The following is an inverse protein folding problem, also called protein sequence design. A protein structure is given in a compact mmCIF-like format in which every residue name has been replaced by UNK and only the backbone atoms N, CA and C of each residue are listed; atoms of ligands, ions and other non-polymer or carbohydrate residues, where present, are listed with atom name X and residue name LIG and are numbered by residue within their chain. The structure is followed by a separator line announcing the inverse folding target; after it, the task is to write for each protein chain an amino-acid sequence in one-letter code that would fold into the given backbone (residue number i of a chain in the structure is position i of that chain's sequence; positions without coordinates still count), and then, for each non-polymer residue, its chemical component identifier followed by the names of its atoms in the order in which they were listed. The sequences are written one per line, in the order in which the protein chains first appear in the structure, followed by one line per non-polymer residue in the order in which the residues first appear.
data_IF_213204237392
#
_entry.id   IF_213204237392
#
_cell.length_a   1.000
_cell.length_b   1.000
_cell.length_c   1.000
_cell.angle_alpha   90.00
_cell.angle_beta   90.00
_cell.angle_gamma   90.00
#
_symmetry.space_group_name_H-M   'P 1'
#
loop_
_entity.id
_entity.type
_entity.pdbx_description
1 polymer ?
#
# COMPACT_ATOMS: atom_id res chain seq x y z
N UNK A 1 15.70 8.10 -14.80
CA UNK A 1 15.89 7.09 -15.20
C UNK A 1 16.92 6.42 -14.41
N UNK A 2 18.03 6.22 -13.61
CA UNK A 2 18.74 6.10 -13.10
C UNK A 2 19.03 5.08 -11.99
N UNK A 3 17.46 5.11 -11.29
CA UNK A 3 16.60 4.76 -10.03
C UNK A 3 16.09 3.25 -10.04
N UNK A 4 15.62 2.88 -11.46
CA UNK A 4 14.93 1.65 -11.86
C UNK A 4 15.60 0.15 -12.21
N UNK A 5 16.94 0.72 -12.51
CA UNK A 5 18.12 -0.44 -13.23
C UNK A 5 18.63 -1.09 -11.99
N UNK A 6 18.32 -2.31 -11.64
CA UNK A 6 19.06 -3.07 -10.18
C UNK A 6 17.93 -3.10 -9.27
N UNK A 7 16.35 -2.67 -9.83
CA UNK A 7 15.75 -2.91 -9.16
C UNK A 7 14.59 -3.99 -9.22
N UNK A 8 13.54 -4.29 -8.81
CA UNK A 8 12.39 -5.80 -9.25
C UNK A 8 11.52 -5.02 -10.64
N UNK A 9 11.88 -3.63 -10.83
CA UNK A 9 11.19 -3.28 -11.93
C UNK A 9 11.83 -3.58 -12.81
N UNK A 10 12.77 -3.58 -13.41
CA UNK A 10 13.62 -4.36 -14.35
C UNK A 10 13.49 -5.21 -14.91
N UNK A 11 12.86 -6.26 -14.41
CA UNK A 11 11.72 -7.52 -14.62
C UNK A 11 10.39 -7.69 -15.36
N UNK A 12 9.65 -6.48 -15.01
CA UNK A 12 8.30 -5.91 -15.26
C UNK A 12 8.08 -5.74 -16.43
N UNK A 13 7.41 -6.46 -17.30
CA UNK A 13 6.82 -5.76 -18.67
C UNK A 13 6.00 -5.17 -18.63
N UNK A 14 5.80 -3.71 -18.94
CA UNK A 14 4.65 -3.21 -18.82
C UNK A 14 3.84 -2.95 -20.17
N UNK A 15 2.67 -2.25 -20.23
CA UNK A 15 1.77 -1.71 -21.40
C UNK A 15 1.80 -0.39 -20.61
N UNK A 16 1.35 0.50 -22.23
CA UNK A 16 0.86 1.29 -22.30
C UNK A 16 -0.21 1.88 -22.65
N UNK A 17 -1.09 2.58 -21.70
CA UNK A 17 -2.95 3.09 -22.00
C UNK A 17 -2.86 4.83 -22.07
N UNK A 18 -3.89 5.25 -22.29
CA UNK A 18 -4.27 6.59 -22.22
C UNK A 18 -5.67 6.07 -21.42
N UNK A 19 -5.49 6.80 -20.20
CA UNK A 19 -6.73 7.12 -18.68
C UNK A 19 -6.15 7.99 -17.98
N UNK A 20 -7.53 8.83 -18.15
CA UNK A 20 -7.91 10.22 -17.01
C UNK A 20 -8.00 9.83 -15.84
N UNK A 21 -7.45 10.77 -15.09
CA UNK A 21 -7.86 10.81 -13.23
C UNK A 21 -9.97 10.91 -13.65
N UNK A 22 -10.50 11.65 -13.98
CA UNK A 22 -11.68 11.75 -13.82
C UNK A 22 -12.66 11.65 -15.64
N UNK A 23 -13.66 11.26 -15.59
CA UNK A 23 -14.30 11.58 -16.95
C UNK A 23 -14.31 12.55 -17.98
N UNK A 24 -14.12 13.54 -16.88
CA UNK A 24 -14.25 15.39 -17.54
C UNK A 24 -12.61 15.57 -17.61
N UNK A 25 -11.40 15.01 -17.33
CA UNK A 25 -9.96 15.44 -17.46
C UNK A 25 -9.28 15.03 -18.53
N UNK A 26 -8.66 15.26 -19.62
CA UNK A 26 -7.92 14.63 -20.86
C UNK A 26 -7.23 13.86 -20.28
N UNK A 27 -7.34 12.99 -20.91
CA UNK A 27 -6.39 11.14 -20.49
C UNK A 27 -4.82 11.85 -20.91
N UNK A 28 -4.59 11.03 -20.03
CA UNK A 28 -2.90 10.89 -20.10
C UNK A 28 -2.38 10.11 -20.41
N UNK A 29 -0.91 9.42 -21.06
CA UNK A 29 -0.29 7.97 -21.53
C UNK A 29 0.30 7.77 -19.68
N UNK A 30 -0.34 6.82 -19.90
CA UNK A 30 0.42 5.58 -18.34
C UNK A 30 1.17 4.36 -18.65
N UNK A 31 1.73 3.93 -17.66
CA UNK A 31 2.56 2.79 -17.91
C UNK A 31 2.35 1.94 -17.10
N UNK A 32 1.93 0.60 -17.02
CA UNK A 32 1.64 -0.04 -15.52
C UNK A 32 1.62 -1.61 -16.16
N UNK A 33 1.99 -2.30 -15.16
CA UNK A 33 2.61 -4.00 -15.35
C UNK A 33 1.60 -4.65 -16.41
N UNK A 34 1.96 -5.42 -17.19
CA UNK A 34 1.20 -5.65 -18.30
C UNK A 34 -0.21 -6.45 -17.84
N UNK A 35 -0.40 -7.56 -17.22
CA UNK A 35 -1.46 -7.97 -16.57
C UNK A 35 -1.76 -7.36 -15.83
N UNK A 36 -1.86 -5.80 -15.27
CA UNK A 36 -3.39 -5.21 -14.42
C UNK A 36 -3.83 -4.99 -15.90
N UNK A 37 -5.02 -4.70 -15.09
CA UNK A 37 -6.59 -4.28 -15.76
C UNK A 37 -6.53 -2.68 -15.64
N UNK A 38 -7.59 -1.90 -17.25
CA UNK A 38 -7.08 -0.67 -16.96
C UNK A 38 -7.29 0.07 -15.92
N UNK A 39 -7.92 -0.07 -15.04
CA UNK A 39 -8.74 0.59 -14.03
C UNK A 39 -7.22 1.36 -13.47
N UNK A 40 -6.26 0.36 -13.55
CA UNK A 40 -4.84 0.69 -12.33
C UNK A 40 -4.65 1.80 -13.41
N UNK A 41 -4.45 1.86 -14.21
CA UNK A 41 -4.46 2.82 -15.31
C UNK A 41 -4.88 4.27 -14.83
N UNK A 42 -6.20 4.25 -14.83
CA UNK A 42 -6.93 5.04 -14.22
C UNK A 42 -6.34 5.67 -13.02
N UNK A 43 -6.43 4.96 -11.91
CA UNK A 43 -5.80 5.16 -10.65
C UNK A 43 -4.74 5.80 -10.47
N UNK A 44 -3.41 5.41 -11.93
CA UNK A 44 -1.96 5.93 -11.61
C UNK A 44 -2.16 7.23 -12.46
N UNK A 45 -2.89 7.41 -13.60
CA UNK A 45 -3.27 8.87 -13.79
C UNK A 45 -3.66 9.90 -12.39
N UNK A 46 -4.88 9.37 -11.86
CA UNK A 46 -5.03 9.79 -10.47
C UNK A 46 -4.02 10.39 -9.84
N UNK A 47 -3.09 9.43 -9.10
CA UNK A 47 -2.03 9.37 -8.39
C UNK A 47 -1.08 9.80 -8.68
N UNK A 48 -0.36 9.95 -9.90
CA UNK A 48 0.62 10.71 -10.69
C UNK A 48 0.82 12.00 -10.69
N UNK A 49 1.78 12.86 -10.03
CA UNK A 49 1.87 14.27 -9.87
C UNK A 49 1.80 14.75 -11.19
N UNK A 50 1.20 15.97 -11.69
CA UNK A 50 1.67 16.55 -13.31
C UNK A 50 0.81 16.07 -14.05
N UNK A 51 0.54 16.32 -15.18
CA UNK A 51 -0.37 16.11 -16.27
C UNK A 51 0.52 15.63 -17.43
N UNK A 52 1.69 15.19 -17.22
CA UNK A 52 2.94 14.31 -18.10
C UNK A 52 2.57 13.08 -18.56
N UNK A 53 3.33 11.57 -18.41
CA UNK A 53 3.23 11.00 -19.29
C UNK A 53 4.09 10.31 -17.55
N UNK A 54 3.31 8.68 -17.35
CA UNK A 54 3.56 8.62 -15.80
C UNK A 54 3.41 6.83 -16.20
N UNK A 55 4.99 6.39 -15.50
CA UNK A 55 4.91 4.77 -15.40
C UNK A 55 4.80 4.30 -13.98
N UNK A 56 4.20 3.54 -13.48
CA UNK A 56 3.92 2.95 -11.96
C UNK A 56 5.33 2.99 -11.45
N UNK A 57 6.55 2.26 -12.23
CA UNK A 57 7.74 1.92 -11.70
C UNK A 57 8.17 3.52 -11.10
N UNK A 58 8.38 4.47 -12.18
CA UNK A 58 8.72 5.88 -11.81
C UNK A 58 8.33 6.80 -10.97
N UNK A 59 6.56 6.90 -11.10
CA UNK A 59 5.64 7.26 -9.74
C UNK A 59 6.15 6.34 -8.71
N UNK A 60 6.23 5.20 -8.80
CA UNK A 60 6.84 4.73 -7.03
C UNK A 60 8.03 4.82 -6.48
N UNK A 61 9.18 5.05 -7.38
CA UNK A 61 10.38 5.13 -7.00
C UNK A 61 10.67 6.41 -6.95
N UNK A 62 9.68 7.62 -7.31
CA UNK A 62 9.97 8.76 -6.75
C UNK A 62 9.42 9.13 -5.29
N UNK A 63 8.42 8.51 -4.51
CA UNK A 63 8.12 8.76 -3.13
C UNK A 63 8.96 7.78 -2.26
N UNK A 64 9.27 7.11 -2.85
CA UNK A 64 10.44 5.86 -2.29
C UNK A 64 11.69 6.51 -1.80
N UNK A 65 11.87 6.62 -2.95
CA UNK A 65 13.49 7.47 -2.55
C UNK A 65 13.51 8.56 -1.97
N UNK A 66 12.42 9.57 -1.96
CA UNK A 66 12.01 10.78 -0.88
C UNK A 66 11.71 10.33 0.63
N UNK A 67 10.82 8.93 0.84
CA UNK A 67 10.82 8.78 2.08
C UNK A 67 12.32 7.92 2.85
N UNK A 68 13.19 7.15 1.66
CA UNK A 68 14.28 6.82 2.19
C UNK A 68 15.52 7.97 2.53
N UNK A 69 15.17 9.13 1.18
CA UNK A 69 16.68 10.44 1.81
C UNK A 69 15.79 10.97 3.32
N UNK A 70 14.49 10.60 3.41
CA UNK A 70 14.16 11.60 4.81
C UNK A 70 14.35 10.58 6.06
N UNK A 71 14.24 9.04 6.10
CA UNK A 71 14.29 8.05 6.71
C UNK A 71 15.76 8.45 6.84
N UNK A 72 17.07 8.16 6.49
CA UNK A 72 18.12 8.21 6.77
C UNK A 72 18.59 10.11 7.69
N UNK A 73 17.92 10.75 7.10
CA UNK A 73 18.41 12.37 7.54
C UNK A 73 17.99 12.78 9.08
N UNK A 74 16.95 11.37 8.88
CA UNK A 74 16.04 11.69 10.56
C UNK A 74 16.44 10.65 11.31
N UNK A 75 17.38 9.98 11.22
CA UNK A 75 18.73 9.09 11.53
C UNK A 75 17.13 7.47 11.68
N UNK A 76 16.08 7.62 11.39
CA UNK A 76 15.35 6.28 11.34
C UNK A 76 15.68 5.28 11.01
N UNK A 77 16.36 5.25 9.87
CA UNK A 77 16.46 4.29 8.76
C UNK A 77 18.36 4.23 9.16
N UNK A 78 19.14 3.00 9.72
CA UNK A 78 20.66 2.68 9.75
C UNK A 78 20.84 1.98 8.88
N UNK A 79 22.10 3.26 7.81
CA UNK A 79 22.87 2.90 6.92
C UNK A 79 21.99 2.73 5.61
N UNK A 80 23.10 2.18 4.97
CA UNK A 80 22.23 1.95 3.66
C UNK A 80 21.17 0.56 3.45
N UNK A 81 21.93 -0.36 3.93
CA UNK A 81 20.82 -1.80 3.85
C UNK A 81 19.70 -1.35 4.26
N UNK A 82 19.59 -0.95 5.71
CA UNK A 82 18.02 -1.13 6.27
C UNK A 82 17.37 0.07 5.32
N UNK A 83 18.11 1.18 4.52
CA UNK A 83 17.45 1.81 3.63
C UNK A 83 16.82 1.18 2.30
N UNK A 84 17.78 -0.12 1.97
CA UNK A 84 17.48 -0.40 0.53
C UNK A 84 16.29 -2.11 0.92
N UNK A 85 16.57 -2.56 2.06
CA UNK A 85 15.19 -3.38 2.86
C UNK A 85 13.96 -3.04 2.76
N UNK A 86 13.99 -1.85 3.30
CA UNK A 86 12.37 -0.97 3.20
C UNK A 86 12.29 -0.71 2.10
N UNK A 87 12.96 0.32 1.23
CA UNK A 87 12.88 0.27 -0.34
C UNK A 87 12.55 -1.40 -1.22
N UNK A 88 12.78 -2.50 -0.85
CA UNK A 88 12.68 -3.29 -1.54
C UNK A 88 11.30 -4.02 -1.16
N UNK A 89 10.82 -3.98 -0.16
CA UNK A 89 9.98 -4.18 0.67
C UNK A 89 8.55 -3.75 0.30
N UNK A 90 9.09 -2.13 -0.40
CA UNK A 90 7.79 -1.43 -0.47
C UNK A 90 7.42 -1.45 -2.17
N UNK A 91 8.39 -1.87 -2.59
CA UNK A 91 8.49 -2.33 -4.24
C UNK A 91 7.65 -3.36 -4.51
N UNK A 92 7.81 -4.22 -4.05
CA UNK A 92 7.59 -5.90 -3.84
C UNK A 92 6.06 -5.82 -3.12
N UNK A 93 5.72 -5.30 -2.30
CA UNK A 93 3.96 -4.84 -1.19
C UNK A 93 3.36 -4.24 -3.12
N UNK A 94 3.75 -3.28 -2.85
CA UNK A 94 3.14 -2.40 -4.34
C UNK A 94 3.02 -3.21 -5.75
N UNK A 95 3.82 -4.11 -6.34
CA UNK A 95 4.13 -5.51 -7.46
C UNK A 95 3.12 -6.07 -7.14
N UNK A 96 3.31 -6.72 -5.63
CA UNK A 96 1.95 -8.22 -5.49
C UNK A 96 0.82 -7.40 -5.47
N UNK A 97 0.64 -6.08 -5.37
CA UNK A 97 -0.76 -5.52 -5.03
C UNK A 97 -1.22 -5.66 -3.49
N UNK A 98 -0.28 -5.91 -2.73
CA UNK A 98 -0.51 -6.08 -1.54
C UNK A 98 -1.06 -4.63 -0.28
N UNK A 99 -0.25 -3.62 -1.21
CA UNK A 99 -0.74 -2.78 0.01
C UNK A 99 -0.07 -1.69 -1.08
N UNK A 100 -0.50 -0.33 -0.73
CA UNK A 100 -0.19 1.51 -1.15
C UNK A 100 -0.38 2.02 -0.57
N UNK A 101 0.31 3.45 -0.40
CA UNK A 101 -0.03 4.64 0.61
C UNK A 101 -1.46 5.34 0.37
N UNK A 102 -1.53 5.86 0.47
CA UNK A 102 -2.42 7.15 -0.02
C UNK A 102 -2.18 7.83 -0.68
N UNK A 103 -3.10 9.31 -1.09
CA UNK A 103 -2.56 9.87 -2.61
C UNK A 103 -2.18 11.06 -1.89
N UNK A 104 -1.85 11.23 -0.26
CA UNK A 104 -0.77 12.42 -0.04
C UNK A 104 0.52 12.00 -0.41
N UNK A 105 1.19 10.64 -0.01
CA UNK A 105 2.34 10.14 -0.48
C UNK A 105 2.73 9.85 -1.59
N UNK A 106 1.74 10.01 -2.62
CA UNK A 106 2.09 9.78 -3.95
C UNK A 106 2.05 10.97 -4.62
N UNK A 107 1.62 12.11 -3.93
CA UNK A 107 1.54 13.37 -4.45
C UNK A 107 2.71 14.00 -3.75
N UNK A 108 3.28 13.92 -2.63
CA UNK A 108 3.97 14.49 -1.89
C UNK A 108 3.38 15.76 -1.02
N UNK A 109 2.03 15.68 -0.83
CA UNK A 109 1.31 16.56 -0.37
C UNK A 109 1.21 17.04 1.12
N UNK A 110 0.92 18.09 1.78
CA UNK A 110 0.73 17.79 3.45
C UNK A 110 -0.68 17.35 3.36
N UNK A 111 -0.87 16.59 4.73
CA UNK A 111 -1.35 15.64 5.49
C UNK A 111 -1.60 14.46 6.30
N UNK A 112 -2.31 13.65 6.87
CA UNK A 112 -1.74 12.96 7.20
C UNK A 112 -1.61 11.65 6.43
N UNK A 113 -0.90 10.88 6.52
CA UNK A 113 -0.49 9.73 5.33
C UNK A 113 -1.03 8.72 6.34
N UNK A 114 -1.61 7.89 5.31
CA UNK A 114 -2.29 6.43 5.30
C UNK A 114 -1.62 5.32 4.92
N UNK A 115 -1.73 4.59 4.76
CA UNK A 115 -1.66 3.42 4.12
C UNK A 115 -2.76 1.71 4.63
N UNK A 116 -2.88 1.46 3.15
CA UNK A 116 -3.78 0.67 3.18
C UNK A 116 -3.90 -0.79 2.43
N UNK A 117 -3.56 -1.97 3.17
CA UNK A 117 -3.26 -3.30 2.99
C UNK A 117 -4.49 -3.73 2.12
N UNK A 118 -3.80 -4.81 1.08
CA UNK A 118 -5.15 -5.46 -0.08
C UNK A 118 -5.06 -6.93 0.58
N UNK A 119 -6.45 -6.96 1.80
CA UNK A 119 -6.67 -8.64 1.87
C UNK A 119 -6.38 -9.75 1.24
N UNK A 120 -7.71 -10.09 0.18
CA UNK A 120 -7.07 -11.16 -1.29
C UNK A 120 -5.50 -11.43 -1.62
N UNK A 121 -4.74 -10.18 -1.42
CA UNK A 121 -3.29 -10.23 -1.96
C UNK A 121 -2.63 -11.22 -1.21
N UNK A 122 -2.92 -11.43 0.54
CA UNK A 122 -2.50 -12.75 1.01
C UNK A 122 -3.21 -13.81 1.11
N UNK A 123 -4.11 -14.07 0.12
CA UNK A 123 -4.68 -15.56 0.36
C UNK A 123 -3.30 -16.11 -0.47
N UNK A 124 -3.01 -17.29 0.27
CA UNK A 124 -2.04 -18.23 -0.21
C UNK A 124 -2.77 -19.71 -1.51
N UNK A 125 -2.15 -20.11 -2.29
CA UNK A 125 -2.00 -20.94 -2.60
C UNK A 125 -3.41 -22.13 -2.62
N UNK A 126 -3.32 -22.23 -0.81
CA UNK A 126 -4.10 -23.48 -0.70
C UNK A 126 -5.58 -22.92 0.11
N UNK A 127 -6.02 -21.79 -0.12
CA UNK A 127 -6.74 -20.95 0.33
C UNK A 127 -7.09 -20.66 1.75
N UNK A 128 -5.51 -20.70 2.52
CA UNK A 128 -5.12 -19.98 3.67
C UNK A 128 -5.09 -18.69 4.01
N UNK A 129 -4.61 -18.02 4.81
CA UNK A 129 -4.52 -16.57 4.80
C UNK A 129 -2.97 -16.31 4.81
N UNK A 130 -1.95 -16.15 5.11
CA UNK A 130 -0.51 -15.76 5.01
C UNK A 130 -0.28 -14.40 5.88
N UNK A 131 -0.72 -14.55 7.15
CA UNK A 131 -0.31 -14.55 8.62
C UNK A 131 1.15 -13.90 9.05
N UNK A 132 2.13 -14.65 8.57
CA UNK A 132 3.70 -13.82 8.50
C UNK A 132 3.43 -12.64 7.46
N UNK A 133 3.20 -12.87 5.91
CA UNK A 133 3.56 -11.65 5.51
C UNK A 133 2.79 -10.57 5.48
N UNK A 134 1.57 -10.81 6.04
CA UNK A 134 0.28 -9.87 6.43
C UNK A 134 1.48 -8.59 7.92
N UNK A 135 1.92 -9.73 8.84
CA UNK A 135 1.90 -9.11 9.94
C UNK A 135 3.61 -8.32 9.12
N UNK A 136 4.58 -8.84 8.33
CA UNK A 136 5.27 -8.11 7.53
C UNK A 136 5.03 -7.16 6.90
N UNK A 137 4.13 -6.71 6.22
CA UNK A 137 3.46 -6.28 5.55
C UNK A 137 2.96 -4.95 6.42
N UNK A 138 2.06 -5.02 7.78
CA UNK A 138 1.63 -3.88 8.87
C UNK A 138 3.25 -3.38 9.94
N UNK A 139 4.28 -3.98 9.92
CA UNK A 139 5.52 -3.68 10.02
C UNK A 139 5.78 -2.72 9.29
N UNK A 140 5.99 -3.25 7.77
CA UNK A 140 6.62 -1.85 6.99
C UNK A 140 5.93 -1.22 6.67
N UNK A 141 4.64 -0.97 6.74
CA UNK A 141 3.98 0.21 6.94
C UNK A 141 3.82 1.71 8.12
N UNK A 142 3.85 0.44 9.24
CA UNK A 142 4.50 1.39 10.45
C UNK A 142 5.76 2.26 10.06
N UNK A 143 6.82 1.58 9.68
CA UNK A 143 7.86 2.42 9.57
C UNK A 143 7.81 3.23 8.55
N UNK A 144 7.19 3.42 7.12
CA UNK A 144 6.89 4.14 6.00
C UNK A 144 6.23 5.39 6.74
N UNK A 145 4.95 4.80 7.82
CA UNK A 145 4.25 5.98 8.04
C UNK A 145 4.93 6.98 9.47
N UNK A 146 5.50 6.19 9.89
CA UNK A 146 6.64 6.99 10.99
C UNK A 146 7.84 8.11 10.05
N UNK A 147 8.07 7.38 9.04
CA UNK A 147 9.12 8.32 8.44
C UNK A 147 8.40 9.19 7.67
N UNK A 148 7.67 9.15 7.05
CA UNK A 148 6.61 9.86 6.45
C UNK A 148 6.11 11.52 7.41
N UNK A 149 5.63 10.65 8.71
CA UNK A 149 5.33 11.73 9.80
C UNK A 149 6.68 12.48 10.32
N UNK A 150 7.70 12.52 9.79
CA UNK A 150 9.13 12.60 10.37
C UNK A 150 9.16 12.43 11.66
N UNK A 151 9.17 10.71 12.16
CA UNK A 151 8.91 10.26 13.57
C UNK A 151 8.25 11.58 14.93
N UNK A 152 7.76 12.30 14.13
CA UNK A 152 6.40 12.98 15.18
C UNK A 152 5.03 13.06 14.71
N UNK A 153 4.10 12.15 13.92
CA UNK A 153 3.01 11.93 13.97
C UNK A 153 3.05 11.69 14.94
N UNK A 154 1.48 12.21 15.82
CA UNK A 154 1.02 11.03 17.24
C UNK A 154 0.08 10.13 17.09
N UNK A 155 -0.44 10.12 15.79
CA UNK A 155 -0.84 8.72 15.06
C UNK A 155 -0.51 8.28 13.81
N UNK A 156 -0.75 7.13 13.45
CA UNK A 156 -0.11 6.35 12.14
C UNK A 156 -1.68 5.87 11.58
N UNK A 157 -1.82 6.14 10.36
CA UNK A 157 -3.28 5.43 9.90
C UNK A 157 -3.05 4.37 8.82
N UNK A 158 -3.37 3.24 9.55
CA UNK A 158 -2.95 1.94 8.47
C UNK A 158 -4.75 1.31 8.58
N UNK A 159 -5.10 0.99 7.12
CA UNK A 159 -6.32 0.12 7.10
C UNK A 159 -5.63 -1.14 6.39
N UNK A 160 -6.79 -1.55 5.95
CA UNK A 160 -7.31 -2.74 5.02
C UNK A 160 -8.27 -2.58 4.02
N UNK A 161 -8.29 -2.96 3.02
CA UNK A 161 -9.31 -3.33 2.26
C UNK A 161 -9.80 -4.68 1.84
N UNK A 162 -10.92 -4.79 0.96
CA UNK A 162 -11.29 -5.66 0.50
C UNK A 162 -11.77 -7.23 0.96
N UNK A 163 -12.60 -6.83 2.44
CA UNK A 163 -12.63 -7.79 3.13
C UNK A 163 -13.61 -9.04 2.50
N UNK A 164 -14.58 -8.44 1.80
CA UNK A 164 -15.68 -9.40 1.04
C UNK A 164 -14.84 -10.00 -0.23
N UNK A 165 -13.77 -9.80 -0.50
CA UNK A 165 -12.47 -10.69 -1.17
C UNK A 165 -12.00 -11.66 -0.74
N UNK A 166 -11.58 -11.12 0.96
CA UNK A 166 -10.96 -12.39 1.19
C UNK A 166 -12.28 -13.30 1.91
N UNK A 167 -13.41 -12.95 2.03
CA UNK A 167 -14.44 -14.16 3.07
C UNK A 167 -14.60 -14.93 1.53
N UNK A 168 -14.84 -14.10 0.40
CA UNK A 168 -15.27 -15.15 -0.82
C UNK A 168 -13.95 -16.02 -1.04
N UNK A 169 -12.61 -15.77 -1.07
CA UNK A 169 -11.43 -16.46 -1.20
C UNK A 169 -11.64 -17.68 -0.30
N UNK A 170 -12.45 -17.56 0.71
CA UNK A 170 -12.55 -18.62 1.68
C UNK A 170 -13.90 -19.08 1.64
N UNK A 171 -14.51 -18.93 0.87
CA UNK A 171 -15.90 -19.45 0.49
C UNK A 171 -16.87 -19.15 1.52
N UNK A 172 -17.11 -18.24 2.27
CA UNK A 172 -17.88 -17.75 3.01
C UNK A 172 -18.65 -16.42 2.54
N UNK A 173 -19.82 -17.14 2.98
CA UNK A 173 -20.98 -15.69 2.73
C UNK A 173 -20.80 -14.28 3.65
N UNK A 174 -20.54 -13.04 3.33
CA UNK A 174 -20.14 -11.81 3.74
C UNK A 174 -21.24 -11.89 5.32
N UNK A 175 -22.57 -11.99 5.30
CA UNK A 175 -23.18 -11.96 6.56
C UNK A 175 -23.32 -13.12 7.74
N UNK A 176 -22.14 -14.17 7.03
CA UNK A 176 -22.36 -15.18 8.41
C UNK A 176 -21.61 -15.33 9.95
N UNK A 177 -21.70 -15.58 10.24
CA UNK A 177 -20.86 -15.15 11.63
C UNK A 177 -19.86 -15.51 11.69
N UNK A 178 -19.46 -16.86 10.92
CA UNK A 178 -17.79 -16.89 10.59
C UNK A 178 -16.87 -15.31 9.55
N UNK A 179 -18.14 -15.18 8.76
CA UNK A 179 -17.24 -14.37 8.42
C UNK A 179 -17.08 -12.71 9.36
N UNK A 180 -17.67 -12.92 10.45
CA UNK A 180 -17.74 -11.60 11.47
C UNK A 180 -16.50 -11.99 12.24
N UNK A 181 -16.30 -13.26 12.44
CA UNK A 181 -15.00 -13.70 13.17
C UNK A 181 -13.80 -13.45 12.68
N UNK A 182 -13.82 -14.01 11.24
CA UNK A 182 -12.64 -13.54 10.64
C UNK A 182 -12.25 -12.47 10.37
N UNK A 183 -13.44 -11.09 10.43
CA UNK A 183 -13.29 -10.09 10.46
C UNK A 183 -12.83 -9.29 11.92
N UNK A 184 -13.15 -9.82 12.90
CA UNK A 184 -12.47 -9.69 14.20
C UNK A 184 -11.22 -9.50 14.52
N UNK A 185 -10.47 -11.63 13.78
CA UNK A 185 -9.06 -11.78 13.97
C UNK A 185 -8.65 -10.67 12.71
N UNK A 186 -9.06 -10.49 11.82
CA UNK A 186 -7.89 -9.75 10.81
C UNK A 186 -7.95 -8.61 11.38
N UNK A 187 -8.97 -7.46 12.22
CA UNK A 187 -8.32 -6.31 12.44
C UNK A 187 -7.62 -6.55 14.52
N UNK A 188 -7.46 -7.54 14.58
CA UNK A 188 -7.02 -7.86 16.03
C UNK A 188 -5.80 -8.15 15.80
N UNK A 189 -5.40 -8.76 14.26
CA UNK A 189 -3.73 -9.07 13.53
C UNK A 189 -3.33 -7.75 13.40
N UNK A 190 -3.86 -7.10 12.92
CA UNK A 190 -3.87 -5.81 12.30
C UNK A 190 -3.45 -5.18 13.58
N UNK A 191 -4.12 -5.10 13.70
CA UNK A 191 -3.69 -3.97 15.65
C UNK A 191 -2.70 -4.27 15.92
N UNK A 192 -2.66 -5.70 16.39
CA UNK A 192 -1.10 -6.22 17.32
C UNK A 192 -0.22 -6.38 16.57
N UNK A 193 -0.26 -6.32 14.91
CA UNK A 193 1.25 -6.69 14.52
C UNK A 193 1.68 -4.93 14.38
N UNK A 194 0.87 -3.97 14.41
CA UNK A 194 1.13 -2.57 14.26
C UNK A 194 1.53 -1.96 15.68
N UNK A 195 1.21 -2.27 16.59
CA UNK A 195 1.48 -1.93 17.73
C UNK A 195 2.88 -2.50 18.29
N UNK A 196 2.79 -4.08 17.89
CA UNK A 196 3.95 -4.55 17.67
C UNK A 196 5.63 -3.64 17.21
N UNK A 197 5.23 -3.51 15.82
CA UNK A 197 6.01 -2.44 15.47
C UNK A 197 6.36 -1.31 15.93
N UNK A 198 5.56 -0.49 16.31
CA UNK A 198 5.03 0.82 16.82
C UNK A 198 6.17 0.68 18.45
N UNK A 199 6.06 -0.21 19.22
CA UNK A 199 7.07 -0.47 20.47
C UNK A 199 8.45 -0.65 20.32
N UNK A 200 8.21 -1.72 19.04
CA UNK A 200 9.67 -1.68 18.52
C UNK A 200 10.48 -0.32 18.10
N UNK A 201 9.82 0.19 17.25
CA UNK A 201 10.21 1.72 17.17
C UNK A 201 10.34 2.79 18.34
N UNK A 202 9.65 2.43 19.19
CA UNK A 202 9.73 3.34 20.79
C UNK A 202 10.82 2.89 21.88
N UNK A 203 10.94 1.47 21.50
CA UNK A 203 12.39 1.00 22.13
C UNK A 203 13.38 1.81 21.76
N UNK A 204 13.32 1.83 20.32
CA UNK A 204 14.80 2.01 19.99
C UNK A 204 14.87 3.46 19.50
N UNK A 205 13.70 4.46 19.82
CA UNK A 205 13.58 5.93 19.08
C UNK A 205 13.01 7.23 19.91
N UNK A 206 12.48 6.09 21.44
CA UNK A 206 11.45 6.45 22.44
C UNK A 206 9.76 6.61 21.70
N UNK A 207 9.11 6.56 23.06
CA UNK A 207 7.44 6.49 22.32
C UNK A 207 7.48 7.77 21.50
N UNK A 208 6.63 7.35 20.59
CA UNK A 208 6.03 8.73 19.48
C UNK A 208 4.87 8.68 18.95
N UNK A 209 4.36 7.57 18.56
CA UNK A 209 2.77 7.71 18.15
C UNK A 209 1.92 6.26 18.74
N UNK A 210 0.09 7.13 19.10
CA UNK A 210 -0.46 5.79 18.45
C UNK A 210 -0.64 5.22 17.35
N UNK A 211 -0.58 3.90 17.13
CA UNK A 211 -1.78 3.43 15.93
C UNK A 211 -2.88 3.26 16.09
N UNK A 212 -3.24 3.99 15.11
CA UNK A 212 -5.28 4.15 14.50
C UNK A 212 -5.21 3.24 13.42
N UNK A 213 -5.81 2.24 13.76
CA UNK A 213 -6.32 1.48 12.79
C UNK A 213 -7.61 2.17 11.94
N UNK A 214 -7.17 2.43 10.55
CA UNK A 214 -8.57 2.69 9.77
C UNK A 214 -9.77 1.48 9.45
N UNK A 215 -10.63 1.29 9.70
CA UNK A 215 -11.73 -0.10 9.19
C UNK A 215 -11.75 0.70 7.91
N UNK A 216 -12.31 -0.42 7.15
CA UNK A 216 -12.17 -0.42 5.14
C UNK A 216 -12.14 1.12 4.99
N UNK A 217 -11.12 1.53 4.51
CA UNK A 217 -11.36 2.64 2.91
C UNK A 217 -12.14 2.03 2.10
N UNK A 218 -13.24 3.10 1.63
CA UNK A 218 -13.53 3.11 0.36
C UNK A 218 -12.39 2.90 -0.27
N UNK A 219 -12.66 2.21 -1.60
CA UNK A 219 -12.06 1.38 -2.63
C UNK A 219 -11.61 2.78 -3.50
N UNK A 220 -12.21 3.64 -3.32
CA UNK A 220 -11.87 5.14 -4.64
C UNK A 220 -11.01 5.96 -3.84
N UNK A 221 -11.05 5.68 -1.97
CA UNK A 221 -10.10 6.59 -1.24
C UNK A 221 -8.37 5.50 -1.13
N UNK A 222 -8.21 4.26 -1.50
CA UNK A 222 -7.33 3.80 -1.69
C UNK A 222 -6.24 4.16 -2.60
N UNK A 223 -4.90 3.94 -2.50
CA UNK A 223 -3.90 4.53 -3.42
C UNK A 223 -3.25 2.82 -4.38
N UNK A 224 -4.54 1.85 -4.22
CA UNK A 224 -3.87 0.59 -4.40
C UNK A 224 -4.82 0.76 -5.92
N UNK A 225 -3.87 0.60 -7.20
CA UNK A 225 -4.34 0.56 -8.46
C UNK A 225 -4.89 -0.69 -8.80
N UNK A 226 -6.55 -0.17 -9.48
CA UNK A 226 -7.54 -0.96 -9.90
C UNK A 226 -8.21 -1.87 -8.50
N UNK A 227 -7.77 -1.66 -6.91
CA UNK A 227 -8.45 -2.18 -6.14
C UNK A 227 -10.05 -1.78 -6.53
N UNK A 228 -10.42 -0.66 -6.35
CA UNK A 228 -11.91 -0.36 -6.28
C UNK A 228 -12.87 -1.15 -7.21
N UNK A 229 -11.89 -1.60 -8.46
CA UNK A 229 -13.10 -2.21 -9.35
C UNK A 229 -13.19 -3.65 -9.00
N UNK A 230 -12.19 -4.23 -8.59
CA UNK A 230 -12.11 -5.74 -8.06
C UNK A 230 -12.93 -5.86 -6.66
N UNK A 231 -13.46 -4.79 -5.59
CA UNK A 231 -14.05 -4.94 -5.01
C UNK A 231 -15.33 -4.34 -5.41
N UNK A 232 -15.81 -3.85 -6.46
CA UNK A 232 -17.11 -3.48 -7.04
C UNK A 232 -17.43 -5.30 -7.72
N UNK A 233 -16.53 -5.46 -8.35
CA UNK A 233 -16.83 -7.08 -9.33
C UNK A 233 -17.02 -7.66 -8.04
N UNK A 234 -16.44 -8.22 -7.03
CA UNK A 234 -16.74 -9.04 -5.84
C UNK A 234 -17.86 -8.87 -5.27
N UNK A 235 -18.71 -7.54 -5.10
CA UNK A 235 -19.78 -7.37 -4.95
C UNK A 235 -21.22 -7.57 -5.47
N UNK A 236 -20.64 -7.95 -6.78
CA UNK A 236 -21.59 -8.12 -7.84
C UNK A 236 -21.54 -9.48 -8.23
N UNK A 237 -21.01 -10.19 -7.70
CA UNK A 237 -20.63 -11.44 -7.87
C UNK A 237 -22.03 -12.37 -7.15
#
# INVERSE_FOLDING_TARGET
MAGIVGTIWAGVALRRLKAGADPDAPPRAVAIPAPWEDEAGEALAALAPGGGPATLPSVAEAWIQRLMLRGRRLGLLDGADAAESLAAGLRAMILARRGAPGAEIWRDTRGEGRFVLNLPAFLDGAGGFDAPAYRAACALTVQTLDIWGHGKAESLRLGFADLAGLLAGFGLPYDSHEACDVAAAIAGLTRGAAEAESGRLATRFGARHAVALICPTPPEETAIPGLAKAARAALAA
#
